data_IF_328004528359
#
_entry.id   IF_328004528359
#
_cell.length_a   1.000
_cell.length_b   1.000
_cell.length_c   1.000
_cell.angle_alpha   90.00
_cell.angle_beta   90.00
_cell.angle_gamma   90.00
#
_symmetry.space_group_name_H-M   'P 1'
#
loop_
_entity.id
_entity.type
_entity.pdbx_description
1 polymer ?
#
# COMPACT_ATOMS: atom_id res chain seq x y z
N UNK A 1 26.22 -58.47 -38.68
CA UNK A 1 27.08 -57.21 -37.66
C UNK A 1 26.64 -55.74 -37.21
N UNK A 2 26.10 -55.62 -35.98
CA UNK A 2 25.11 -54.72 -36.13
C UNK A 2 26.50 -53.32 -35.70
N UNK A 3 25.63 -51.98 -36.60
CA UNK A 3 26.45 -50.82 -36.13
C UNK A 3 25.20 -49.61 -36.91
N UNK A 4 24.14 -49.80 -36.36
CA UNK A 4 23.28 -48.69 -35.96
C UNK A 4 22.17 -48.49 -34.89
N UNK A 5 22.88 -48.15 -33.93
CA UNK A 5 22.42 -48.05 -32.65
C UNK A 5 22.84 -46.36 -31.89
N UNK A 6 24.22 -46.18 -31.87
CA UNK A 6 24.77 -45.47 -31.13
C UNK A 6 24.57 -43.68 -31.53
N UNK A 7 24.08 -43.41 -32.93
CA UNK A 7 24.19 -42.28 -33.33
C UNK A 7 23.21 -41.47 -33.19
N UNK A 8 21.82 -42.01 -32.86
CA UNK A 8 20.34 -41.63 -32.35
C UNK A 8 20.43 -41.42 -31.45
N UNK A 9 21.17 -42.05 -30.51
CA UNK A 9 20.79 -41.88 -28.96
C UNK A 9 21.81 -40.62 -28.50
N UNK A 10 23.07 -40.21 -29.29
CA UNK A 10 23.65 -38.90 -28.76
C UNK A 10 22.77 -37.47 -29.82
N UNK A 11 22.06 -38.03 -30.34
CA UNK A 11 21.20 -36.67 -30.91
C UNK A 11 20.16 -36.23 -29.95
N UNK A 12 19.91 -37.33 -29.16
CA UNK A 12 18.61 -37.27 -28.69
C UNK A 12 18.75 -36.82 -27.00
N UNK A 13 20.22 -36.94 -26.54
CA UNK A 13 20.45 -36.39 -25.78
C UNK A 13 20.48 -34.73 -25.42
N UNK A 14 21.98 -34.53 -26.50
CA UNK A 14 21.86 -33.61 -27.10
C UNK A 14 21.05 -31.99 -26.99
N UNK A 15 19.64 -32.88 -27.70
CA UNK A 15 18.50 -32.05 -27.51
C UNK A 15 17.89 -31.75 -26.13
N UNK A 16 17.91 -32.62 -25.60
CA UNK A 16 17.27 -32.57 -24.54
C UNK A 16 18.07 -31.81 -23.49
N UNK A 17 19.62 -31.63 -23.30
CA UNK A 17 20.46 -30.81 -22.65
C UNK A 17 19.92 -29.51 -23.50
N UNK A 18 20.27 -29.00 -24.74
CA UNK A 18 19.54 -27.78 -25.08
C UNK A 18 18.15 -27.56 -24.54
N UNK A 19 17.48 -28.16 -24.55
CA UNK A 19 16.02 -27.90 -24.09
C UNK A 19 15.98 -27.64 -22.51
N UNK A 20 17.08 -27.91 -21.31
CA UNK A 20 17.16 -27.84 -20.05
C UNK A 20 17.88 -26.71 -20.22
N UNK A 21 18.77 -26.16 -21.12
CA UNK A 21 19.69 -25.09 -20.85
C UNK A 21 18.62 -23.79 -21.06
N UNK A 22 17.51 -23.52 -22.29
CA UNK A 22 16.79 -23.02 -22.58
C UNK A 22 15.87 -22.37 -21.33
N UNK A 23 15.26 -23.49 -20.96
CA UNK A 23 14.31 -23.43 -19.33
C UNK A 23 14.69 -23.03 -18.44
N UNK A 24 16.29 -22.63 -18.48
CA UNK A 24 16.99 -21.91 -17.10
C UNK A 24 17.29 -20.31 -17.15
N UNK A 25 17.10 -20.58 -18.51
CA UNK A 25 17.41 -19.10 -19.53
C UNK A 25 15.91 -18.25 -19.10
N UNK A 26 14.97 -19.04 -18.37
CA UNK A 26 13.68 -17.93 -18.20
C UNK A 26 13.73 -18.38 -16.94
N UNK A 27 14.59 -18.43 -16.58
CA UNK A 27 14.68 -17.93 -14.51
C UNK A 27 15.18 -16.17 -14.60
N UNK A 28 14.01 -15.84 -15.03
CA UNK A 28 13.46 -14.01 -15.24
C UNK A 28 13.77 -13.59 -13.50
N UNK A 29 14.93 -12.63 -13.64
CA UNK A 29 15.07 -11.51 -12.54
C UNK A 29 14.11 -12.11 -11.47
N UNK A 30 13.90 -12.33 -10.22
CA UNK A 30 12.51 -12.16 -9.10
C UNK A 30 12.59 -10.90 -8.73
N UNK A 31 11.45 -9.72 -8.84
CA UNK A 31 11.29 -9.00 -8.07
C UNK A 31 10.93 -8.83 -7.02
N UNK A 32 11.34 -7.95 -5.82
CA UNK A 32 11.35 -8.09 -4.54
C UNK A 32 10.10 -7.82 -4.33
N UNK A 33 9.31 -8.37 -3.30
CA UNK A 33 7.74 -7.69 -2.52
C UNK A 33 7.90 -7.46 -1.04
N UNK A 34 6.91 -7.05 -1.31
CA UNK A 34 6.81 -5.96 0.25
C UNK A 34 5.50 -6.32 0.99
N UNK A 35 5.24 -6.68 2.47
CA UNK A 35 3.81 -6.57 3.08
C UNK A 35 3.78 -5.57 3.83
N UNK A 36 2.91 -4.66 3.69
CA UNK A 36 2.15 -3.21 4.02
C UNK A 36 1.18 -3.94 5.00
N UNK A 37 1.79 -3.78 6.13
CA UNK A 37 0.86 -3.76 7.87
C UNK A 37 1.03 -2.27 8.38
N UNK A 38 0.49 -1.52 8.21
CA UNK A 38 0.50 0.19 8.88
C UNK A 38 -0.30 -0.11 9.90
N UNK A 39 0.24 0.90 10.62
CA UNK A 39 -1.15 1.21 12.36
C UNK A 39 -1.01 2.60 12.18
N UNK A 40 -2.16 3.03 12.56
CA UNK A 40 -2.32 4.67 12.98
C UNK A 40 -1.75 4.76 14.28
N UNK A 41 -0.74 5.78 14.51
CA UNK A 41 -0.62 6.17 15.69
C UNK A 41 -1.39 7.64 15.96
N UNK A 42 -1.90 7.89 16.97
CA UNK A 42 -2.74 9.25 17.40
C UNK A 42 -2.79 9.14 19.12
N UNK A 43 -2.84 10.47 19.52
CA UNK A 43 -3.10 10.39 20.77
C UNK A 43 -4.99 9.95 20.52
N UNK A 44 -5.63 8.87 22.16
CA UNK A 44 -7.12 8.70 21.78
C UNK A 44 -7.64 10.24 22.51
N UNK A 45 -8.35 10.35 21.86
CA UNK A 45 -9.64 12.08 22.21
C UNK A 45 -11.05 11.15 21.86
N UNK A 46 -12.05 11.48 22.68
CA UNK A 46 -13.40 11.00 22.50
C UNK A 46 -14.10 11.89 21.84
N UNK A 47 -13.35 12.20 20.62
CA UNK A 47 -14.27 13.40 19.54
C UNK A 47 -15.10 12.75 18.82
N UNK A 48 -15.30 11.57 18.47
CA UNK A 48 -16.00 11.04 17.60
C UNK A 48 -17.70 10.90 18.63
N UNK A 49 -17.55 11.13 19.60
CA UNK A 49 -18.82 10.57 20.83
C UNK A 49 -19.38 9.41 20.40
N UNK A 50 -18.82 8.71 20.09
CA UNK A 50 -20.03 7.13 19.95
C UNK A 50 -20.68 6.84 18.21
N UNK A 51 -20.47 8.03 17.70
CA UNK A 51 -20.99 8.07 16.26
C UNK A 51 -20.72 6.71 15.31
N UNK A 52 -21.76 6.08 14.98
CA UNK A 52 -21.49 5.33 13.96
C UNK A 52 -20.86 5.42 12.86
N UNK A 53 -19.65 5.40 12.31
CA UNK A 53 -19.07 5.08 11.09
C UNK A 53 -18.83 3.76 10.09
N UNK A 54 -19.31 4.33 8.89
CA UNK A 54 -18.90 2.86 7.81
C UNK A 54 -17.56 3.10 7.04
N UNK A 55 -16.88 1.81 6.99
CA UNK A 55 -15.78 2.36 6.41
C UNK A 55 -15.58 1.69 5.33
N UNK A 56 -14.96 2.19 3.87
CA UNK A 56 -14.41 1.79 2.99
C UNK A 56 -13.16 2.26 2.64
N UNK A 57 -12.25 0.81 2.56
CA UNK A 57 -10.66 0.84 2.48
C UNK A 57 -10.12 0.50 0.47
N UNK A 58 -9.69 0.90 0.24
CA UNK A 58 -9.11 0.09 -1.62
C UNK A 58 -8.06 0.54 -1.66
N UNK A 59 -6.99 -0.16 -1.80
CA UNK A 59 -6.01 0.53 -2.94
C UNK A 59 -6.02 0.73 -4.58
N UNK A 60 -6.28 1.99 -4.69
CA UNK A 60 -7.02 2.36 -5.98
C UNK A 60 -5.24 2.76 -6.75
N UNK A 61 -4.51 2.55 -6.47
CA UNK A 61 -2.79 2.84 -7.64
C UNK A 61 -3.14 2.18 -8.69
N UNK A 62 -2.69 2.42 -9.89
CA UNK A 62 -2.90 2.12 -11.27
C UNK A 62 -1.64 0.47 -11.20
N UNK A 63 -0.92 0.31 -9.73
CA UNK A 63 -0.13 -1.13 -10.14
C UNK A 63 0.52 -1.22 -8.75
N UNK A 64 0.91 -2.52 -8.58
CA UNK A 64 1.06 -3.02 -7.43
C UNK A 64 2.55 -2.36 -7.05
N UNK A 65 2.99 -1.81 -8.20
CA UNK A 65 4.39 -1.75 -8.61
C UNK A 65 4.80 -0.49 -7.37
N UNK A 66 5.87 -0.15 -6.54
CA UNK A 66 6.31 0.40 -5.54
C UNK A 66 7.41 1.67 -6.07
N UNK A 67 8.09 0.41 -7.12
CA UNK A 67 9.35 1.50 -7.46
C UNK A 67 10.56 0.51 -7.74
N UNK A 68 11.87 1.14 -8.18
CA UNK A 68 13.18 0.29 -8.72
C UNK A 68 13.80 -0.05 -7.50
N UNK A 69 14.37 -0.66 -7.68
CA UNK A 69 15.33 -1.01 -6.18
C UNK A 69 16.74 -0.14 -6.50
N UNK A 70 16.68 -0.31 -7.94
CA UNK A 70 17.81 0.57 -8.13
C UNK A 70 17.49 1.35 -9.56
N UNK A 71 17.32 2.95 -9.74
CA UNK A 71 16.84 3.33 -10.66
C UNK A 71 17.92 3.50 -11.60
N UNK A 72 18.96 3.74 -11.77
CA UNK A 72 20.15 3.88 -12.66
C UNK A 72 20.34 2.90 -13.52
N UNK A 73 19.74 1.40 -12.97
CA UNK A 73 19.56 0.68 -14.09
C UNK A 73 18.81 0.12 -14.61
N UNK A 74 18.09 -0.22 -15.91
CA UNK A 74 16.91 -0.91 -16.58
C UNK A 74 16.70 -2.80 -15.86
N UNK A 75 17.81 -3.23 -15.49
CA UNK A 75 17.74 -4.31 -15.24
C UNK A 75 17.90 -4.54 -13.43
N UNK A 76 17.37 -3.56 -12.68
CA UNK A 76 16.93 -3.50 -11.42
C UNK A 76 15.70 -4.37 -11.32
N UNK A 77 15.75 -5.22 -9.74
CA UNK A 77 14.56 -5.49 -9.33
C UNK A 77 13.69 -4.18 -9.27
N UNK A 78 12.32 -5.02 -9.56
CA UNK A 78 11.15 -3.95 -9.22
C UNK A 78 10.75 -4.18 -8.22
N UNK A 79 10.59 -3.54 -7.12
CA UNK A 79 9.68 -3.55 -6.06
C UNK A 79 8.30 -3.42 -6.01
N UNK A 80 7.33 -4.17 -5.66
CA UNK A 80 6.25 -4.63 -5.20
C UNK A 80 5.34 -4.93 -4.26
N UNK A 81 3.98 -4.77 -3.89
CA UNK A 81 3.31 -5.12 -2.66
C UNK A 81 2.90 -6.74 -2.43
N UNK A 82 3.51 -7.23 -1.82
CA UNK A 82 2.83 -8.84 -1.85
C UNK A 82 1.67 -9.05 -2.18
N UNK A 83 0.79 -8.49 -1.09
CA UNK A 83 -0.79 -8.95 -1.32
C UNK A 83 -1.73 -7.13 -1.32
N UNK A 84 -2.69 -7.38 -1.88
CA UNK A 84 -3.64 -5.98 -1.53
C UNK A 84 -3.51 -5.27 0.04
N UNK A 85 -2.85 -4.13 -0.08
CA UNK A 85 -2.98 -3.81 1.41
C UNK A 85 -4.33 -2.68 2.09
N UNK A 86 -4.97 -3.10 1.26
CA UNK A 86 -6.63 -2.76 1.67
C UNK A 86 -7.14 -3.13 2.94
N UNK A 87 -7.21 -4.50 3.19
CA UNK A 87 -7.41 -5.27 4.66
C UNK A 87 -6.78 -4.75 5.68
N UNK A 88 -5.41 -4.55 5.76
CA UNK A 88 -4.82 -3.83 7.18
C UNK A 88 -4.69 -2.38 7.01
N UNK A 89 -4.58 -1.79 5.69
CA UNK A 89 -5.39 -0.04 5.97
C UNK A 89 -6.89 -0.30 7.04
N UNK A 90 -7.88 -1.21 6.65
CA UNK A 90 -8.79 -1.24 7.34
C UNK A 90 -8.69 -0.67 8.84
N UNK A 91 -8.24 -1.94 8.93
CA UNK A 91 -7.77 -2.57 10.30
C UNK A 91 -7.55 -1.52 11.15
N UNK A 92 -6.44 -0.78 10.50
CA UNK A 92 -5.76 0.40 10.61
C UNK A 92 -6.62 1.83 11.13
N UNK A 93 -7.59 2.01 10.21
CA UNK A 93 -8.54 3.15 10.17
C UNK A 93 -9.27 2.51 10.94
N UNK A 94 -9.78 1.34 11.34
CA UNK A 94 -10.90 1.94 12.52
C UNK A 94 -10.38 1.31 13.49
N UNK A 95 -9.20 1.28 13.96
CA UNK A 95 -8.32 1.83 14.89
C UNK A 95 -8.23 3.03 14.99
N UNK A 96 -7.74 3.83 14.58
CA UNK A 96 -7.89 5.25 15.04
C UNK A 96 -9.01 5.61 14.78
N UNK A 97 -9.99 5.29 14.04
CA UNK A 97 -12.34 5.62 14.71
C UNK A 97 -11.91 5.49 15.35
N UNK A 98 -11.60 4.23 16.25
CA UNK A 98 -12.01 4.22 17.83
C UNK A 98 -11.37 4.80 18.59
N UNK A 99 -10.14 5.08 18.66
CA UNK A 99 -9.30 5.74 19.46
C UNK A 99 -9.51 7.47 19.23
N UNK A 100 -10.31 7.85 18.31
CA UNK A 100 -11.12 9.47 18.10
C UNK A 100 -12.32 9.29 18.38
N UNK A 101 -12.49 7.92 19.34
CA UNK A 101 -13.88 7.98 20.16
C UNK A 101 -15.40 7.66 19.00
N UNK A 102 -14.94 7.48 17.61
CA UNK A 102 -16.23 6.62 16.78
C UNK A 102 -16.20 5.22 16.71
N UNK A 103 -17.26 4.87 16.31
CA UNK A 103 -18.01 3.32 16.36
C UNK A 103 -17.84 2.65 14.60
N UNK A 104 -16.91 2.22 14.62
CA UNK A 104 -16.59 1.35 13.01
C UNK A 104 -17.99 0.93 12.98
N UNK A 105 -18.87 0.60 11.98
CA UNK A 105 -19.71 -0.29 11.74
C UNK A 105 -19.84 -0.54 10.34
N UNK A 106 -20.83 -1.91 10.12
CA UNK A 106 -20.93 -2.29 8.72
C UNK A 106 -21.84 -1.33 8.02
N UNK A 107 -21.69 -1.35 6.76
CA UNK A 107 -22.41 -0.28 5.94
C UNK A 107 -24.33 -0.89 5.88
N UNK A 108 -25.00 0.27 6.25
CA UNK A 108 -26.52 -0.24 6.78
C UNK A 108 -26.94 0.57 6.64
N UNK A 109 -28.34 0.86 6.87
CA UNK A 109 -29.24 2.22 5.84
C UNK A 109 -29.20 3.08 6.91
N UNK A 110 -29.11 2.78 8.64
CA UNK A 110 -28.69 3.57 9.82
C UNK A 110 -27.66 3.95 9.81
N UNK A 111 -27.07 3.49 9.01
CA UNK A 111 -25.15 4.38 9.06
C UNK A 111 -25.08 5.30 8.38
N UNK A 112 -25.36 6.31 8.36
CA UNK A 112 -25.33 7.38 7.24
C UNK A 112 -24.23 8.15 7.33
N UNK A 113 -22.90 7.60 7.81
CA UNK A 113 -22.04 8.61 7.59
C UNK A 113 -20.90 6.87 7.10
N UNK A 114 -20.07 7.97 6.02
CA UNK A 114 -19.36 6.74 5.14
C UNK A 114 -17.83 7.74 5.43
N UNK A 115 -16.96 6.59 5.11
CA UNK A 115 -15.28 7.33 5.39
C UNK A 115 -14.80 6.48 4.52
N UNK A 116 -14.32 7.04 3.30
CA UNK A 116 -13.61 5.82 1.89
C UNK A 116 -12.40 6.59 2.32
N UNK A 117 -11.60 5.68 2.20
CA UNK A 117 -10.11 5.47 2.28
C UNK A 117 -9.20 4.93 1.02
N UNK A 118 -8.42 5.73 0.00
CA UNK A 118 -8.25 5.03 -1.30
C UNK A 118 -6.47 5.31 -1.30
N UNK A 119 -5.57 4.45 -1.15
CA UNK A 119 -4.50 4.55 -1.53
C UNK A 119 -4.25 4.89 -2.50
N UNK A 120 -3.75 5.80 -3.39
CA UNK A 120 -3.86 6.36 -4.40
C UNK A 120 -2.09 6.58 -5.14
N UNK A 121 -1.51 6.24 -3.57
CA UNK A 121 0.28 6.62 -4.39
C UNK A 121 0.91 5.76 -2.94
N UNK A 122 1.66 5.12 -3.51
CA UNK A 122 2.76 4.18 -3.01
C UNK A 122 4.25 4.16 -3.46
N UNK A 123 5.30 5.16 -3.52
CA UNK A 123 6.48 5.08 -3.96
C UNK A 123 7.34 4.51 -3.82
N UNK A 124 8.56 4.67 -4.07
CA UNK A 124 10.01 3.79 -3.03
C UNK A 124 10.88 4.77 -4.38
N UNK A 125 12.03 5.62 -3.83
CA UNK A 125 13.64 5.28 -4.35
C UNK A 125 14.19 5.57 -3.87
N UNK A 126 15.71 4.97 -4.12
CA UNK A 126 17.00 5.69 -3.42
C UNK A 126 17.11 7.13 -3.79
N UNK A 127 17.45 7.83 -2.67
CA UNK A 127 17.63 9.15 -2.93
C UNK A 127 19.20 8.87 -2.13
N UNK A 128 19.81 10.52 -2.43
CA UNK A 128 20.80 10.45 -1.42
C UNK A 128 20.61 11.95 -1.22
N UNK A 129 20.90 12.17 0.02
CA UNK A 129 21.27 13.08 0.96
C UNK A 129 21.93 13.64 1.90
N UNK A 130 22.58 14.43 1.43
CA UNK A 130 24.15 14.87 1.28
C UNK A 130 25.46 14.33 0.98
N UNK A 131 25.96 13.63 2.01
CA UNK A 131 26.70 12.24 1.67
C UNK A 131 26.51 10.97 2.00
N UNK A 132 24.88 10.77 2.15
CA UNK A 132 24.61 9.41 2.83
C UNK A 132 23.80 9.14 1.78
N UNK A 133 23.69 7.57 1.88
CA UNK A 133 22.52 7.24 0.83
C UNK A 133 20.91 6.81 1.42
N UNK A 134 19.79 7.18 1.32
CA UNK A 134 19.08 6.51 1.42
C UNK A 134 17.95 5.89 1.15
N UNK A 135 16.88 5.58 1.78
CA UNK A 135 15.65 4.79 0.86
C UNK A 135 14.57 6.09 1.63
N UNK A 136 14.12 6.80 0.25
CA UNK A 136 12.56 7.01 0.49
C UNK A 136 11.50 6.63 -0.11
N UNK A 137 10.82 6.42 0.84
CA UNK A 137 9.50 5.94 0.59
C UNK A 137 8.53 7.56 0.50
N UNK A 138 6.82 7.24 -0.25
CA UNK A 138 5.76 8.17 -0.28
C UNK A 138 4.33 7.26 -0.09
N UNK A 139 3.76 7.73 0.74
CA UNK A 139 1.82 7.03 0.31
C UNK A 139 1.59 8.39 0.76
N UNK A 140 0.70 8.41 -0.35
CA UNK A 140 -0.95 9.06 -0.64
C UNK A 140 -2.19 8.49 -0.24
N UNK A 141 -2.80 9.29 0.45
CA UNK A 141 -4.52 8.76 1.33
C UNK A 141 -5.32 9.45 -0.05
N UNK A 142 -5.99 9.16 -0.53
CA UNK A 142 -7.29 10.60 -0.40
C UNK A 142 -8.45 9.94 0.26
N UNK A 143 -9.08 10.91 0.91
CA UNK A 143 -10.39 10.82 2.24
C UNK A 143 -11.61 11.06 1.57
N UNK A 144 -12.09 10.21 1.52
CA UNK A 144 -14.10 11.07 1.05
C UNK A 144 -14.75 10.22 2.45
N UNK A 145 -15.05 11.45 3.22
CA UNK A 145 -16.22 11.36 4.50
C UNK A 145 -18.19 11.96 3.60
N UNK A 146 -18.47 11.31 3.76
CA UNK A 146 -20.11 11.20 3.18
C UNK A 146 -20.70 11.34 4.37
N UNK A 147 -21.27 12.00 5.17
CA UNK A 147 -22.40 12.40 5.91
C UNK A 147 -23.28 13.15 5.46
N UNK A 148 -24.60 12.17 5.65
CA UNK A 148 -25.88 12.03 5.26
C UNK A 148 -25.85 13.16 3.70
N UNK A 149 -24.83 13.13 2.96
CA UNK A 149 -25.69 13.27 1.99
C UNK A 149 -24.28 14.53 1.34
N UNK A 150 -23.67 15.16 2.28
CA UNK A 150 -22.68 15.86 2.62
C UNK A 150 -21.48 15.38 2.09
N UNK A 151 -20.68 15.38 1.42
CA UNK A 151 -18.99 15.67 1.36
C UNK A 151 -18.19 16.17 1.38
N UNK A 152 -17.26 15.70 2.62
CA UNK A 152 -15.59 16.24 2.64
C UNK A 152 -14.54 15.59 1.97
N UNK A 153 -14.00 16.05 1.12
CA UNK A 153 -12.52 15.10 0.71
C UNK A 153 -11.42 16.00 0.74
N UNK A 154 -10.56 14.94 0.95
CA UNK A 154 -8.72 15.33 1.87
C UNK A 154 -7.71 14.09 1.31
N UNK A 155 -6.41 14.83 1.39
CA UNK A 155 -5.44 14.14 0.84
C UNK A 155 -4.48 14.07 1.58
N UNK A 156 -3.99 13.30 2.39
CA UNK A 156 -3.19 13.07 3.28
C UNK A 156 -1.84 12.31 2.49
N UNK A 157 -0.52 12.94 2.75
CA UNK A 157 0.58 12.37 2.63
C UNK A 157 1.70 11.99 3.69
N UNK A 158 2.29 10.80 3.46
CA UNK A 158 3.02 10.61 4.31
C UNK A 158 4.60 9.86 4.09
N UNK A 159 5.40 10.26 4.35
CA UNK A 159 6.88 10.18 3.90
C UNK A 159 8.09 9.31 5.21
N UNK A 160 8.47 8.49 4.35
CA UNK A 160 9.95 8.02 5.09
C UNK A 160 10.82 8.04 4.95
N UNK A 161 11.88 8.55 5.33
CA UNK A 161 13.41 8.66 5.12
C UNK A 161 14.03 7.49 5.50
N UNK A 162 14.53 6.57 4.96
CA UNK A 162 15.54 5.45 5.68
C UNK A 162 16.69 5.89 5.08
N UNK A 163 18.00 5.82 6.36
CA UNK A 163 19.43 5.81 6.25
C UNK A 163 19.99 4.79 5.93
N UNK A 164 20.95 4.24 5.09
CA UNK A 164 21.33 3.10 4.43
C UNK A 164 22.85 3.35 4.86
N UNK A 165 23.28 2.11 5.75
CA UNK A 165 24.84 2.34 5.90
C UNK A 165 25.83 2.03 4.84
N UNK A 166 25.40 1.74 3.60
CA UNK A 166 26.76 1.08 2.14
C UNK A 166 25.01 1.18 1.22
N UNK A 167 26.32 1.20 -0.14
CA UNK A 167 26.04 1.33 -1.26
C UNK A 167 25.45 -0.65 -1.56
N UNK A 168 24.30 -0.28 -2.19
CA UNK A 168 23.99 -1.87 -2.52
C UNK A 168 22.98 -2.35 -1.04
N UNK A 169 22.82 -1.70 0.12
CA UNK A 169 21.88 -2.38 1.20
C UNK A 169 20.87 -2.20 1.18
N UNK A 170 19.41 -2.86 0.97
CA UNK A 170 18.67 -2.35 1.00
C UNK A 170 17.32 -2.08 1.87
N UNK A 171 16.83 -1.37 2.26
CA UNK A 171 16.23 -0.98 3.31
C UNK A 171 14.75 -2.41 3.74
N UNK A 172 14.54 -2.68 4.97
CA UNK A 172 13.28 -3.43 5.50
C UNK A 172 12.12 -3.15 5.21
N UNK A 173 12.11 -3.06 3.86
CA UNK A 173 10.61 -2.54 2.85
C UNK A 173 9.81 -2.88 3.54
N UNK A 174 9.22 -4.37 4.00
CA UNK A 174 8.03 -4.10 4.87
C UNK A 174 7.81 -3.61 5.86
N UNK A 175 8.70 -2.82 6.73
CA UNK A 175 8.63 -1.83 7.73
C UNK A 175 8.86 -0.50 6.89
N UNK A 176 9.55 -0.03 6.04
CA UNK A 176 10.05 1.27 5.50
C UNK A 176 8.30 2.00 4.42
N UNK A 177 7.75 0.82 3.63
CA UNK A 177 6.32 0.89 3.09
C UNK A 177 4.94 0.76 4.47
N UNK A 178 5.20 0.22 5.33
CA UNK A 178 4.12 0.11 6.13
C UNK A 178 4.35 1.18 7.29
N UNK A 179 5.47 1.59 7.73
CA UNK A 179 5.88 3.40 8.41
C UNK A 179 5.13 4.43 7.17
N UNK A 180 5.67 4.04 6.12
CA UNK A 180 5.09 5.34 5.31
C UNK A 180 3.41 5.84 5.11
N UNK A 181 2.67 4.43 5.03
CA UNK A 181 1.31 4.60 4.61
C UNK A 181 0.70 4.42 6.43
N UNK A 182 1.63 4.24 7.67
CA UNK A 182 0.85 4.73 8.63
C UNK A 182 1.03 6.00 9.12
N UNK A 183 2.20 6.97 8.51
CA UNK A 183 2.03 8.67 8.52
C UNK A 183 1.11 8.46 7.58
N UNK A 184 0.92 8.48 6.19
CA UNK A 184 -0.53 9.22 6.09
C UNK A 184 -1.71 9.19 6.64
N UNK A 185 -2.28 7.87 7.30
CA UNK A 185 -3.37 7.08 8.09
C UNK A 185 -3.34 8.14 9.29
N UNK A 186 -2.23 8.10 10.12
CA UNK A 186 -2.00 9.24 11.25
C UNK A 186 -2.53 10.85 11.12
N UNK A 187 -2.00 11.07 10.18
CA UNK A 187 -2.39 12.61 9.55
C UNK A 187 -4.00 12.69 9.35
N UNK A 188 -4.43 11.94 8.55
CA UNK A 188 -5.65 11.73 8.47
C UNK A 188 -6.32 11.40 10.07
N UNK A 189 -6.26 10.47 10.63
CA UNK A 189 -6.89 10.43 11.99
C UNK A 189 -6.20 11.28 13.12
N UNK A 190 -5.79 12.30 12.78
CA UNK A 190 -5.26 13.81 13.37
C UNK A 190 -6.05 14.83 12.70
N UNK A 191 -6.88 14.67 11.92
CA UNK A 191 -7.13 16.31 11.23
C UNK A 191 -8.66 15.73 11.96
N UNK A 192 -8.54 17.56 12.75
CA UNK A 192 -9.94 17.58 13.56
C UNK A 192 -10.96 18.46 12.66
N UNK A 193 -10.80 18.77 11.71
CA UNK A 193 -12.01 19.62 10.31
C UNK A 193 -12.27 17.94 10.14
N UNK A 194 -11.51 16.74 9.98
CA UNK A 194 -12.41 15.87 8.93
C UNK A 194 -13.16 15.30 10.02
N UNK A 195 -12.54 15.14 11.54
CA UNK A 195 -13.19 14.91 12.73
C UNK A 195 -14.75 15.26 13.02
N UNK A 196 -14.66 16.77 12.86
CA UNK A 196 -15.34 17.63 13.22
C UNK A 196 -16.79 17.44 12.16
N UNK A 197 -16.11 17.24 10.94
CA UNK A 197 -17.53 17.11 9.72
C UNK A 197 -17.97 15.97 10.12
N UNK A 198 -17.41 14.61 10.49
CA UNK A 198 -18.09 13.31 10.58
C UNK A 198 -18.77 13.20 11.94
N UNK A 199 -18.77 13.69 12.67
CA UNK A 199 -19.33 13.94 14.17
C UNK A 199 -20.31 14.87 14.06
N UNK A 200 -20.12 15.87 13.32
CA UNK A 200 -21.63 16.68 13.23
C UNK A 200 -22.83 16.34 13.07
N UNK A 201 -23.96 16.82 13.80
CA UNK A 201 -24.91 16.05 13.02
C UNK A 201 -25.52 16.70 11.63
N UNK A 202 -25.77 16.58 10.38
CA UNK A 202 -26.32 16.89 9.41
C UNK A 202 -27.42 16.78 9.10
N UNK A 203 -28.77 17.48 8.87
CA UNK A 203 -30.05 16.60 8.42
C UNK A 203 -29.98 16.71 6.89
N UNK A 204 -31.02 15.80 6.69
CA UNK A 204 -30.92 15.75 5.05
C UNK A 204 -31.77 16.72 4.77
N UNK A 205 -31.55 17.35 3.91
CA UNK A 205 -32.31 17.91 3.40
C UNK A 205 -33.01 17.38 2.12
N UNK A 206 -34.28 17.05 2.27
CA UNK A 206 -35.28 16.73 1.22
C UNK A 206 -35.21 17.83 0.03
N UNK A 207 -34.79 17.38 -1.02
CA UNK A 207 -35.16 17.78 -2.26
C UNK A 207 -36.39 17.44 -2.75
N UNK A 208 -37.35 18.29 -2.12
CA UNK A 208 -38.92 18.36 -2.53
C UNK A 208 -38.79 18.79 -4.04
N UNK A 209 -38.95 17.90 -4.97
CA UNK A 209 -39.28 17.35 -6.57
C UNK A 209 -40.53 17.84 -6.80
#
# INVERSE_FOLDING_TARGET
MKKLSTRSRRLRASALLAALAVAFCLAGCAGQQATVTPSVVVEPEALGRGVEVSTAVKDSRPSAEVGLCNPASSMSGKLATACDPSPAMRTAVEKGLRDKGFTPSPARESVVRTLTVELTELSYKPSQENTHLAARAVAVVTVTADNNGQKLTRRYEGETVWKLPASGVEPEFDKLLSMTVSKALSRMASDYELIHFMEKTILRTREVK
#
